data_IF_253797765557
#
_entry.id   IF_253797765557
#
_cell.length_a   1.000
_cell.length_b   1.000
_cell.length_c   1.000
_cell.angle_alpha   90.00
_cell.angle_beta   90.00
_cell.angle_gamma   90.00
#
_symmetry.space_group_name_H-M   'P 1'
#
loop_
_entity.id
_entity.type
_entity.pdbx_description
1 polymer ?
#
# COMPACT_ATOMS: atom_id res chain seq x y z
N UNK A 1 2.48 19.51 7.70
CA UNK A 1 2.54 18.23 7.52
C UNK A 1 2.40 18.68 5.73
N UNK A 2 3.38 18.05 5.10
CA UNK A 2 2.92 18.24 3.99
C UNK A 2 1.89 17.33 3.23
N UNK A 3 1.58 18.03 1.60
CA UNK A 3 0.32 17.16 1.26
C UNK A 3 0.64 16.03 1.08
N UNK A 4 2.10 15.77 0.51
CA UNK A 4 2.53 14.09 0.18
C UNK A 4 2.19 12.91 1.31
N UNK A 5 2.38 13.75 2.77
CA UNK A 5 2.91 12.94 3.96
C UNK A 5 1.47 12.81 4.30
N UNK A 6 0.39 13.52 4.01
CA UNK A 6 -1.15 13.36 4.67
C UNK A 6 -1.76 11.99 3.41
N UNK A 7 -1.15 12.33 1.99
CA UNK A 7 -1.39 11.21 0.93
C UNK A 7 -0.79 10.09 1.14
N UNK A 8 0.55 9.88 1.88
CA UNK A 8 1.02 8.71 2.10
C UNK A 8 -0.20 7.94 3.38
N UNK A 9 -0.56 8.90 3.86
CA UNK A 9 -1.03 8.16 5.54
C UNK A 9 -2.37 7.54 4.55
N UNK A 10 -2.83 8.91 4.19
CA UNK A 10 -4.46 8.11 3.45
C UNK A 10 -3.88 6.59 2.59
N UNK A 11 -2.77 6.72 1.92
CA UNK A 11 -2.70 5.13 0.98
C UNK A 11 -2.68 4.28 1.72
N UNK A 12 -1.69 4.39 3.30
CA UNK A 12 -2.10 3.46 3.86
C UNK A 12 -2.72 2.70 5.00
N UNK A 13 -4.10 4.07 5.17
CA UNK A 13 -5.12 3.78 6.09
C UNK A 13 -5.85 3.00 4.73
N UNK A 14 -5.85 2.71 3.92
CA UNK A 14 -6.74 2.47 2.67
C UNK A 14 -6.18 0.69 2.71
N UNK A 15 -4.85 0.81 3.07
CA UNK A 15 -4.00 -0.43 2.67
C UNK A 15 -4.35 -1.39 4.02
N UNK A 16 -4.20 -1.21 5.49
CA UNK A 16 -4.73 -1.45 6.61
C UNK A 16 -6.19 -1.62 6.42
N UNK A 17 -7.05 -0.88 5.67
CA UNK A 17 -8.60 -1.33 6.00
C UNK A 17 -8.68 -2.55 4.61
N UNK A 18 -8.07 -3.09 3.56
CA UNK A 18 -8.01 -3.93 2.50
C UNK A 18 -7.57 -5.30 3.08
N UNK A 19 -6.38 -4.92 3.90
CA UNK A 19 -5.59 -6.16 4.29
C UNK A 19 -6.62 -6.56 5.56
N UNK A 20 -7.23 -6.06 6.51
CA UNK A 20 -8.29 -6.75 7.59
C UNK A 20 -9.23 -6.97 6.81
N UNK A 21 -10.22 -6.49 5.79
CA UNK A 21 -10.94 -7.21 5.27
C UNK A 21 -10.71 -8.34 4.17
N UNK A 22 -9.25 -8.70 3.85
CA UNK A 22 -8.65 -9.63 3.03
C UNK A 22 -8.41 -11.00 4.42
N UNK A 23 -8.07 -10.49 5.46
CA UNK A 23 -7.95 -11.61 6.61
C UNK A 23 -9.28 -11.59 7.56
N UNK A 24 -10.19 -11.05 7.41
CA UNK A 24 -11.76 -12.02 7.68
C UNK A 24 -12.30 -13.01 6.65
N UNK A 25 -12.30 -12.06 5.11
CA UNK A 25 -12.83 -13.40 4.35
C UNK A 25 -11.75 -14.37 3.83
N UNK A 26 -10.41 -14.35 4.29
CA UNK A 26 -9.49 -15.57 4.55
C UNK A 26 -10.47 -16.53 5.35
N UNK A 27 -10.23 -16.10 6.76
CA UNK A 27 -10.82 -17.29 7.78
C UNK A 27 -12.30 -17.53 7.75
N UNK A 28 -13.03 -16.80 7.23
CA UNK A 28 -14.59 -17.09 6.41
C UNK A 28 -14.38 -18.36 5.18
N UNK A 29 -14.01 -17.83 4.50
CA UNK A 29 -13.20 -18.84 2.86
C UNK A 29 -12.70 -20.38 3.55
N UNK A 30 -11.57 -20.31 4.54
CA UNK A 30 -10.94 -21.76 5.09
C UNK A 30 -12.01 -22.10 5.90
N UNK A 31 -12.71 -21.33 6.62
CA UNK A 31 -13.65 -22.15 7.54
C UNK A 31 -14.60 -23.29 6.74
N UNK A 32 -15.32 -22.43 5.85
CA UNK A 32 -15.99 -23.15 4.82
C UNK A 32 -15.74 -24.29 3.78
N UNK A 33 -14.87 -23.68 3.55
CA UNK A 33 -13.97 -24.86 2.52
C UNK A 33 -13.71 -26.03 3.29
N UNK A 34 -13.10 -26.18 4.78
CA UNK A 34 -13.00 -27.61 5.05
C UNK A 34 -14.19 -28.00 6.03
N UNK A 35 -15.25 -27.18 6.42
CA UNK A 35 -16.21 -27.99 6.49
C UNK A 35 -16.87 -28.62 4.82
N UNK A 36 -16.76 -28.09 3.82
CA UNK A 36 -17.16 -28.77 2.83
C UNK A 36 -16.29 -29.95 2.06
N UNK A 37 -15.17 -29.73 2.79
CA UNK A 37 -14.12 -30.72 2.59
C UNK A 37 -13.31 -30.62 1.18
N UNK A 38 -13.71 -29.41 0.05
CA UNK A 38 -13.62 -29.33 -1.01
C UNK A 38 -11.53 -28.94 -1.20
N UNK A 39 -11.01 -29.13 -2.38
CA UNK A 39 -10.13 -28.84 -2.75
C UNK A 39 -9.82 -27.39 -2.73
N UNK A 40 -8.75 -26.59 -2.30
CA UNK A 40 -8.82 -25.02 -2.80
C UNK A 40 -9.22 -24.65 -4.14
N UNK A 41 -8.84 -25.36 -4.97
CA UNK A 41 -9.07 -25.27 -6.64
C UNK A 41 -10.28 -25.09 -7.00
N UNK A 42 -11.10 -26.10 -6.28
CA UNK A 42 -12.87 -26.21 -6.51
C UNK A 42 -13.05 -25.37 -5.98
N UNK A 43 -13.17 -25.01 -4.42
CA UNK A 43 -13.64 -24.23 -3.85
C UNK A 43 -13.08 -22.56 -3.97
N UNK A 44 -12.37 -22.19 -4.19
CA UNK A 44 -11.97 -21.03 -4.48
C UNK A 44 -12.14 -20.48 -6.20
N UNK A 45 -12.72 -21.58 -6.66
CA UNK A 45 -13.37 -21.09 -8.49
C UNK A 45 -14.41 -20.25 -7.91
N UNK A 46 -14.90 -18.90 -8.19
CA UNK A 46 -15.85 -18.36 -8.43
C UNK A 46 -17.14 -18.84 -9.06
N UNK A 47 -16.78 -19.09 -10.25
CA UNK A 47 -17.69 -20.01 -11.54
C UNK A 47 -18.70 -20.93 -10.98
N UNK A 48 -18.14 -21.95 -9.39
CA UNK A 48 -18.28 -23.11 -9.44
C UNK A 48 -18.49 -22.86 -7.76
N UNK A 49 -18.21 -22.03 -7.21
CA UNK A 49 -18.77 -21.74 -5.82
C UNK A 49 -19.80 -20.68 -5.32
N UNK A 50 -20.93 -21.02 -6.12
CA UNK A 50 -21.75 -19.69 -6.22
C UNK A 50 -22.08 -19.31 -4.62
N UNK A 51 -22.41 -20.36 -3.68
CA UNK A 51 -22.53 -19.87 -2.04
C UNK A 51 -21.64 -18.41 -1.72
N UNK A 52 -20.43 -18.66 -2.37
CA UNK A 52 -19.08 -17.86 -1.73
C UNK A 52 -18.44 -16.64 -2.66
N UNK A 53 -19.16 -16.83 -3.89
CA UNK A 53 -18.85 -16.49 -5.29
C UNK A 53 -18.14 -14.59 -5.09
N UNK A 54 -19.06 -14.30 -4.38
CA UNK A 54 -18.62 -12.39 -3.59
C UNK A 54 -17.79 -12.41 -2.90
N UNK A 55 -17.60 -13.34 -1.73
CA UNK A 55 -16.60 -13.57 -1.13
C UNK A 55 -14.91 -13.40 -1.52
N UNK A 56 -15.06 -14.77 -2.94
CA UNK A 56 -14.24 -15.24 -3.31
C UNK A 56 -13.62 -14.16 -4.12
N UNK A 57 -14.27 -12.94 -4.76
CA UNK A 57 -14.62 -12.29 -5.82
C UNK A 57 -13.37 -11.09 -5.23
N UNK A 58 -14.32 -10.52 -3.91
CA UNK A 58 -13.63 -9.94 -2.85
C UNK A 58 -12.50 -10.41 -2.37
N UNK A 59 -12.03 -11.05 -2.00
CA UNK A 59 -10.90 -11.68 -1.64
C UNK A 59 -9.61 -11.24 -2.22
N UNK A 60 -10.03 -12.17 -3.85
CA UNK A 60 -9.20 -11.37 -5.14
C UNK A 60 -9.24 -9.88 -5.01
N UNK A 61 -9.99 -8.91 -4.70
CA UNK A 61 -10.27 -7.75 -5.42
C UNK A 61 -9.55 -7.17 -4.15
N UNK A 62 -9.42 -7.67 -3.01
CA UNK A 62 -8.45 -6.55 -1.59
C UNK A 62 -7.22 -7.42 -1.90
N UNK A 63 -6.77 -8.23 -2.45
CA UNK A 63 -5.49 -8.38 -2.68
C UNK A 63 -4.94 -7.29 -3.69
N UNK A 64 -5.22 -7.46 -5.10
CA UNK A 64 -5.15 -6.36 -5.93
C UNK A 64 -5.20 -4.93 -5.60
N UNK A 65 -6.16 -4.38 -4.90
CA UNK A 65 -6.12 -3.15 -4.23
C UNK A 65 -4.99 -3.14 -3.37
N UNK A 66 -4.83 -3.94 -2.48
CA UNK A 66 -3.59 -3.93 -1.49
C UNK A 66 -2.46 -3.59 -2.52
N UNK A 67 -2.02 -4.42 -3.39
CA UNK A 67 -0.71 -4.29 -4.52
C UNK A 67 -0.54 -2.90 -4.74
N UNK A 68 -1.88 -2.50 -5.38
CA UNK A 68 -1.68 -1.25 -5.96
C UNK A 68 -1.75 -0.05 -4.79
N UNK A 69 -1.96 -0.13 -3.53
CA UNK A 69 -1.72 0.89 -2.78
C UNK A 69 -0.34 0.98 -1.95
N UNK A 70 0.51 -0.22 -2.29
CA UNK A 70 1.93 -0.48 -2.18
C UNK A 70 2.64 0.18 -3.16
N UNK A 71 2.78 -0.03 -4.24
CA UNK A 71 3.57 0.66 -5.34
C UNK A 71 2.91 2.05 -5.43
N UNK A 72 1.58 2.90 -4.87
CA UNK A 72 1.56 4.02 -4.72
C UNK A 72 2.13 4.87 -3.76
N UNK A 73 2.22 3.95 -2.40
CA UNK A 73 2.99 4.49 -1.28
C UNK A 73 4.89 4.80 -1.56
N UNK A 74 5.04 4.01 -1.96
CA UNK A 74 6.62 3.08 -2.67
C UNK A 74 6.99 4.78 -3.60
N UNK A 75 5.81 5.54 -4.66
CA UNK A 75 6.40 6.05 -5.72
C UNK A 75 5.89 7.36 -4.83
N UNK A 76 5.40 7.08 -3.53
CA UNK A 76 4.99 8.71 -2.59
C UNK A 76 6.39 8.88 -1.81
N UNK A 77 6.87 7.80 -1.02
CA UNK A 77 7.80 7.73 -0.72
C UNK A 77 9.09 8.43 -1.62
N UNK A 78 9.25 7.59 -2.44
CA UNK A 78 10.35 8.58 -3.49
C UNK A 78 10.35 9.61 -3.69
N UNK A 79 9.46 9.98 -3.83
CA UNK A 79 8.89 11.73 -4.63
C UNK A 79 9.59 12.53 -3.01
N UNK A 80 9.12 12.02 -1.95
CA UNK A 80 9.12 12.58 -0.87
C UNK A 80 10.75 12.71 0.08
N UNK A 81 11.53 12.04 -0.72
CA UNK A 81 13.16 11.28 -0.36
C UNK A 81 13.81 12.79 -1.37
N UNK A 82 13.48 12.50 -2.87
CA UNK A 82 13.82 13.68 -3.99
C UNK A 82 13.56 15.32 -3.66
N UNK A 83 12.81 15.48 -2.86
CA UNK A 83 12.21 16.89 -2.09
C UNK A 83 13.36 16.70 -1.36
N UNK A 84 13.78 16.29 -0.17
CA UNK A 84 14.32 16.60 0.70
C UNK A 84 16.01 16.46 0.49
N UNK A 85 16.40 15.43 -0.47
CA UNK A 85 17.80 15.64 -1.09
C UNK A 85 18.21 17.18 -1.54
N UNK A 86 16.76 17.69 -2.55
CA UNK A 86 16.36 19.07 -3.42
C UNK A 86 16.95 20.10 -2.18
N UNK A 87 16.57 20.30 -1.10
CA UNK A 87 16.43 20.78 0.25
C UNK A 87 17.94 20.82 1.02
N UNK A 88 18.49 19.72 0.73
CA UNK A 88 19.86 19.77 1.90
C UNK A 88 21.08 20.16 0.61
N UNK A 89 20.76 20.13 -0.97
CA UNK A 89 21.71 20.89 -1.78
C UNK A 89 22.05 22.40 -1.88
N UNK A 90 20.44 22.89 -2.05
CA UNK A 90 20.47 24.30 -1.69
C UNK A 90 21.15 24.99 -0.23
N UNK A 91 21.01 24.25 0.66
CA UNK A 91 21.49 24.60 2.10
C UNK A 91 22.74 25.28 2.15
N UNK A 92 23.50 23.75 1.64
CA UNK A 92 24.79 24.13 1.39
C UNK A 92 25.82 25.59 -0.06
N UNK A 93 25.05 25.37 -0.90
CA UNK A 93 25.55 26.78 -1.60
C UNK A 93 25.12 28.37 -1.40
N UNK A 94 24.62 28.33 -0.09
CA UNK A 94 24.03 29.96 0.50
C UNK A 94 25.59 29.97 1.11
N UNK A 95 26.30 28.98 1.81
CA UNK A 95 27.28 29.63 2.69
C UNK A 95 28.85 30.18 2.12
N UNK A 96 28.57 30.90 1.20
CA UNK A 96 29.74 31.69 0.48
C UNK A 96 30.77 32.31 1.28
N UNK A 97 32.19 32.12 1.20
CA UNK A 97 32.90 32.45 1.80
C UNK A 97 33.00 33.45 1.75
N UNK A 98 32.71 34.04 2.94
CA UNK A 98 33.22 36.21 3.19
C UNK A 98 34.53 36.02 3.48
N UNK A 99 35.61 36.66 2.13
CA UNK A 99 36.72 36.71 1.96
C UNK A 99 37.07 37.90 2.43
N UNK A 100 37.01 38.47 3.60
CA UNK A 100 37.46 39.87 4.10
C UNK A 100 38.64 40.04 3.52
N UNK A 101 39.26 40.90 2.79
CA UNK A 101 40.36 41.49 2.21
C UNK A 101 41.45 42.16 3.35
N UNK A 102 42.20 41.71 3.75
CA UNK A 102 43.28 42.58 4.56
C UNK A 102 43.60 43.73 3.77
N UNK A 103 43.65 44.70 4.40
CA UNK A 103 44.85 45.68 3.64
C UNK A 103 44.61 46.97 4.65
#
# INVERSE_FOLDING_TARGET
MSDRTVHLTQTMQFYFAFKGEMKRLKEVLEQERRVCGETIATFYDARRNVPFAFEITRFAECRKQMDRLLTEAEEIVEDLNAASDTVANTSFETAGPSRASLT
#
